data_IF_867196595184
#
_entry.id   IF_867196595184
#
_cell.length_a   1.000
_cell.length_b   1.000
_cell.length_c   1.000
_cell.angle_alpha   90.00
_cell.angle_beta   90.00
_cell.angle_gamma   90.00
#
_symmetry.space_group_name_H-M   'P 1'
#
loop_
_entity.id
_entity.type
_entity.pdbx_description
1 polymer ?
#
# COMPACT_ATOMS: atom_id res chain seq x y z
N UNK A 1 2.52 -1.30 -13.90
CA UNK A 1 1.71 -2.32 -13.77
C UNK A 1 2.18 -2.59 -12.38
N UNK A 2 2.08 -2.02 -11.28
CA UNK A 2 2.21 -2.18 -9.93
C UNK A 2 1.85 -3.57 -9.00
N UNK A 3 2.15 -4.18 -8.01
CA UNK A 3 1.57 -5.41 -8.07
C UNK A 3 1.42 -5.54 -6.41
N UNK A 4 0.60 -6.35 -6.16
CA UNK A 4 0.15 -6.43 -4.49
C UNK A 4 1.23 -6.85 -3.65
N UNK A 5 2.00 -6.15 -2.44
CA UNK A 5 3.16 -6.57 -1.72
C UNK A 5 2.81 -8.24 -0.78
N UNK A 6 1.49 -8.40 -0.96
CA UNK A 6 1.01 -9.97 -0.57
C UNK A 6 1.02 -11.14 -1.31
N UNK A 7 0.30 -10.96 -2.39
CA UNK A 7 0.15 -12.15 -3.59
C UNK A 7 1.04 -11.37 -4.80
N UNK A 8 1.71 -10.93 -4.76
CA UNK A 8 2.77 -10.57 -6.18
C UNK A 8 1.98 -10.51 -7.05
N UNK A 9 0.83 -10.40 -7.20
CA UNK A 9 -0.10 -10.63 -8.94
C UNK A 9 -0.56 -8.62 -8.73
N UNK A 10 -0.05 -8.26 -10.12
CA UNK A 10 -0.44 -7.33 -10.47
C UNK A 10 -1.59 -6.58 -9.89
N UNK A 11 -2.01 -5.56 -9.31
CA UNK A 11 -2.64 -4.67 -9.15
C UNK A 11 -2.90 -3.14 -9.20
N UNK A 12 -4.09 -2.80 -9.39
CA UNK A 12 -4.86 -1.21 -10.31
C UNK A 12 -4.93 -0.56 -8.66
N UNK A 13 -4.84 0.52 -8.71
CA UNK A 13 -4.84 1.32 -7.84
C UNK A 13 -6.63 1.45 -7.53
N UNK A 14 -7.32 1.06 -7.99
CA UNK A 14 -8.99 0.81 -7.69
C UNK A 14 -8.91 -0.72 -7.22
N UNK A 15 -8.29 -1.56 -7.26
CA UNK A 15 -8.43 -2.60 -6.36
C UNK A 15 -7.83 -2.48 -5.16
N UNK A 16 -7.23 -1.60 -4.70
CA UNK A 16 -6.96 -1.36 -3.52
C UNK A 16 -8.05 -1.55 -2.42
N UNK A 17 -7.96 -2.82 -1.46
CA UNK A 17 -8.50 -3.21 -0.14
C UNK A 17 -7.91 -2.34 0.90
N UNK A 18 -6.52 -2.80 1.40
CA UNK A 18 -6.04 -1.98 2.71
C UNK A 18 -4.87 -1.24 2.37
N UNK A 19 -4.89 0.23 2.96
CA UNK A 19 -3.75 0.88 3.06
C UNK A 19 -2.92 0.86 4.43
N UNK A 20 -1.64 0.76 4.12
CA UNK A 20 -1.28 1.22 5.75
C UNK A 20 -0.19 1.61 5.69
N UNK A 21 0.64 2.56 6.56
CA UNK A 21 2.15 3.29 6.87
C UNK A 21 2.68 2.19 7.39
N UNK A 22 4.02 1.65 7.29
CA UNK A 22 5.16 0.81 7.65
C UNK A 22 6.47 1.56 8.15
N UNK A 23 7.51 1.11 8.87
CA UNK A 23 8.43 1.12 8.87
C UNK A 23 9.20 0.35 8.38
N UNK A 24 11.09 0.39 8.10
CA UNK A 24 11.90 -1.00 8.19
C UNK A 24 12.42 -1.06 9.29
N UNK A 25 13.22 -2.40 9.47
CA UNK A 25 13.58 -2.70 11.09
C UNK A 25 14.53 -1.86 11.30
N UNK A 26 14.69 -1.16 10.50
CA UNK A 26 16.64 -0.05 10.88
C UNK A 26 15.73 1.12 10.85
N UNK A 27 14.53 1.39 10.95
CA UNK A 27 13.90 2.48 10.70
C UNK A 27 14.29 3.32 10.10
N UNK A 28 15.02 3.40 8.74
CA UNK A 28 16.21 3.77 7.84
C UNK A 28 14.81 4.64 6.92
N UNK A 29 13.59 3.73 6.57
CA UNK A 29 12.78 3.30 5.81
C UNK A 29 11.39 3.73 6.06
N UNK A 30 10.54 4.12 5.74
CA UNK A 30 9.23 4.52 5.98
C UNK A 30 8.22 4.38 4.70
N UNK A 31 7.22 4.07 4.71
CA UNK A 31 6.29 3.83 3.44
C UNK A 31 5.04 3.79 3.69
N UNK A 32 3.87 4.14 2.30
CA UNK A 32 2.73 3.76 2.48
C UNK A 32 2.95 2.71 1.43
N UNK A 33 1.88 1.35 1.84
CA UNK A 33 1.64 0.29 1.47
C UNK A 33 0.21 -0.10 1.03
N UNK A 34 -0.25 -0.41 -0.35
CA UNK A 34 -1.21 -0.70 -0.45
C UNK A 34 -1.59 -2.50 -0.82
N UNK A 35 -2.74 -2.89 -0.21
CA UNK A 35 -2.99 -4.39 -0.40
C UNK A 35 -4.15 -4.94 -1.39
N UNK A 36 -3.95 -5.44 -1.89
CA UNK A 36 -5.17 -5.81 -2.88
C UNK A 36 -6.34 -6.75 -2.64
N UNK A 37 -7.99 -5.49 -2.68
CA UNK A 37 -8.89 -6.19 -2.64
C UNK A 37 -9.23 -7.78 -2.20
N UNK A 38 -8.24 -8.40 -2.99
CA UNK A 38 -8.41 -10.29 -3.36
C UNK A 38 -7.54 -10.46 -1.57
N UNK A 39 -6.60 -9.99 -1.45
CA UNK A 39 -6.09 -10.24 -0.44
C UNK A 39 -6.48 -9.58 0.98
N UNK A 40 -7.12 -8.92 0.90
CA UNK A 40 -7.55 -7.91 2.11
C UNK A 40 -8.83 -9.15 2.57
N UNK A 41 -9.97 -9.20 1.69
CA UNK A 41 -10.92 -9.97 1.48
C UNK A 41 -11.02 -11.60 2.08
N UNK A 42 -9.80 -12.16 1.55
CA UNK A 42 -8.58 -13.03 2.14
C UNK A 42 -8.23 -13.23 3.83
N UNK A 43 -8.09 -11.96 3.96
CA UNK A 43 -7.57 -11.37 5.64
C UNK A 43 -8.75 -11.81 6.54
N UNK A 44 -9.86 -11.18 6.06
CA UNK A 44 -10.72 -10.64 6.72
C UNK A 44 -11.83 -12.52 7.45
N UNK A 45 -11.08 -13.12 7.06
CA UNK A 45 -11.80 -14.54 6.82
C UNK A 45 -10.79 -15.43 8.06
N UNK A 46 -9.65 -14.88 8.24
CA UNK A 46 -8.45 -15.16 9.17
C UNK A 46 -8.56 -14.66 10.67
N UNK A 47 -8.25 -15.44 11.33
CA UNK A 47 -7.31 -14.63 12.86
C UNK A 47 -6.83 -13.48 12.40
N UNK A 48 -6.92 -12.37 13.57
CA UNK A 48 -6.68 -11.44 13.46
C UNK A 48 -4.90 -10.87 13.65
N UNK A 49 -4.45 -12.53 14.26
CA UNK A 49 -3.05 -12.29 14.47
C UNK A 49 -2.30 -13.01 13.41
N UNK A 50 -3.18 -13.79 12.48
CA UNK A 50 -2.75 -14.52 11.30
C UNK A 50 -2.49 -12.94 10.50
N UNK A 51 -3.85 -12.53 10.36
CA UNK A 51 -3.51 -11.53 9.32
C UNK A 51 -2.71 -10.27 9.18
N UNK A 52 -2.40 -10.27 10.66
CA UNK A 52 -1.43 -8.91 11.04
C UNK A 52 -0.36 -9.59 10.54
N UNK A 53 0.39 -10.71 10.67
CA UNK A 53 1.56 -11.51 10.59
C UNK A 53 1.80 -11.53 9.12
N UNK A 54 1.03 -11.40 7.63
CA UNK A 54 1.02 -11.43 6.32
C UNK A 54 1.05 -10.17 6.09
N UNK A 55 0.37 -8.98 6.78
CA UNK A 55 0.44 -7.67 6.11
C UNK A 55 1.43 -7.30 6.75
N UNK A 56 2.18 -7.38 7.91
CA UNK A 56 4.01 -7.27 8.31
C UNK A 56 4.84 -7.81 7.41
N UNK A 57 4.65 -8.84 6.93
CA UNK A 57 5.44 -9.66 6.02
C UNK A 57 5.18 -8.67 4.36
N UNK A 58 4.26 -8.18 4.21
CA UNK A 58 3.95 -7.22 3.17
C UNK A 58 4.52 -6.00 3.19
N UNK A 59 4.40 -5.92 3.82
CA UNK A 59 5.01 -4.30 4.61
C UNK A 59 7.04 -4.87 4.69
N UNK A 60 7.46 -5.46 4.99
CA UNK A 60 8.36 -5.67 5.44
C UNK A 60 9.26 -6.05 3.43
N UNK A 61 8.54 -6.68 3.14
CA UNK A 61 8.47 -7.11 1.49
C UNK A 61 8.77 -6.01 0.61
N UNK A 62 7.46 -5.25 1.07
CA UNK A 62 7.64 -3.72 -0.14
C UNK A 62 8.40 -2.61 0.34
N UNK A 63 9.26 -2.69 1.55
CA UNK A 63 9.99 -1.52 1.56
C UNK A 63 11.34 -1.73 1.20
N UNK A 64 11.77 -3.41 1.03
CA UNK A 64 12.90 -3.74 0.73
C UNK A 64 12.84 -3.48 -0.61
N UNK A 65 11.62 -3.48 -1.25
CA UNK A 65 11.94 -3.45 -3.00
C UNK A 65 10.71 -2.33 -3.24
N UNK A 66 11.00 -1.48 -3.26
CA UNK A 66 9.60 -0.52 -3.12
C UNK A 66 8.88 -0.47 -4.93
N UNK A 67 10.15 -0.55 -5.96
CA UNK A 67 9.45 -0.54 -7.35
C UNK A 67 8.27 -1.20 -7.73
N UNK A 68 8.71 -2.61 -7.64
CA UNK A 68 7.81 -2.99 -8.07
C UNK A 68 6.50 -3.44 -7.65
N UNK A 69 6.52 -2.98 -6.01
CA UNK A 69 5.01 -3.03 -5.76
C UNK A 69 3.95 -1.97 -5.47
N UNK A 70 2.93 -1.69 -4.69
CA UNK A 70 2.31 -0.80 -4.14
C UNK A 70 3.07 -0.18 -3.01
N UNK A 71 4.45 0.39 -2.94
CA UNK A 71 4.56 0.80 -2.35
C UNK A 71 5.40 2.58 -2.55
N UNK A 72 5.16 3.32 -1.50
CA UNK A 72 5.87 5.13 -2.12
C UNK A 72 6.86 4.93 -0.47
N UNK A 73 7.79 4.91 -0.66
CA UNK A 73 8.43 5.75 0.80
C UNK A 73 9.19 6.58 0.74
N UNK A 74 9.17 7.40 1.98
CA UNK A 74 8.95 8.36 2.49
C UNK A 74 10.44 8.82 3.75
N UNK A 75 10.90 10.01 3.80
CA UNK A 75 11.99 10.37 4.58
C UNK A 75 11.43 10.60 5.82
N UNK A 76 10.07 10.43 6.05
CA UNK A 76 9.65 10.14 7.43
C UNK A 76 8.16 9.34 7.86
N UNK A 77 8.11 8.85 9.07
CA UNK A 77 6.81 7.91 9.51
C UNK A 77 5.49 9.26 9.52
N UNK A 78 5.84 10.14 9.98
CA UNK A 78 4.73 10.90 9.79
C UNK A 78 4.60 11.38 8.66
N UNK A 79 5.39 11.90 7.15
CA UNK A 79 4.90 12.10 6.05
C UNK A 79 4.18 10.52 5.51
N UNK A 80 4.61 9.45 5.82
CA UNK A 80 3.77 8.31 5.00
C UNK A 80 2.47 8.05 5.93
N UNK A 81 2.12 8.04 7.24
CA UNK A 81 1.34 8.42 8.05
C UNK A 81 -0.02 9.35 7.49
N UNK A 82 0.14 10.63 6.94
CA UNK A 82 -0.35 11.32 6.31
C UNK A 82 -0.86 11.16 5.12
N UNK A 83 0.03 10.56 4.24
CA UNK A 83 -0.51 9.94 2.73
C UNK A 83 -1.25 8.71 3.19
N UNK A 84 -0.86 7.83 3.81
CA UNK A 84 -2.23 6.42 4.13
C UNK A 84 -3.33 7.39 4.39
N UNK A 85 -3.11 8.24 5.56
CA UNK A 85 -4.56 8.82 5.83
C UNK A 85 -5.06 9.52 5.16
N UNK A 86 -4.38 10.02 4.04
CA UNK A 86 -5.08 10.58 2.98
C UNK A 86 -5.75 9.84 1.76
N UNK A 87 -5.37 8.91 1.63
CA UNK A 87 -6.02 7.80 0.84
C UNK A 87 -7.01 7.18 1.68
N UNK A 88 -7.64 7.23 2.85
CA UNK A 88 -8.72 7.33 3.65
C UNK A 88 -10.07 8.21 2.83
N UNK A 89 -9.73 9.44 3.20
CA UNK A 89 -10.69 10.45 2.48
C UNK A 89 -11.10 10.63 1.27
N UNK A 90 -12.29 10.38 0.58
CA UNK A 90 -12.56 10.22 -0.64
C UNK A 90 -12.14 11.47 -1.31
N UNK A 91 -12.55 12.99 -0.59
CA UNK A 91 -12.05 14.14 -1.15
C UNK A 91 -10.75 14.35 -1.67
N UNK A 92 -9.28 13.64 -1.09
CA UNK A 92 -8.27 13.44 -1.28
C UNK A 92 -7.55 11.96 -2.63
N UNK A 93 -8.38 11.01 -2.39
CA UNK A 93 -7.95 10.02 -2.46
C UNK A 93 -7.39 9.87 -4.17
N UNK A 94 -8.23 10.68 -5.03
CA UNK A 94 -7.24 10.68 -6.60
C UNK A 94 -5.92 11.63 -6.71
N UNK A 95 -6.33 12.80 -5.90
CA UNK A 95 -4.98 14.01 -5.46
C UNK A 95 -3.57 13.15 -5.00
N UNK A 96 -4.19 12.41 -4.02
CA UNK A 96 -2.95 11.68 -3.28
C UNK A 96 -2.37 10.70 -4.26
N UNK A 97 -3.41 9.23 -4.89
CA UNK A 97 -2.91 8.78 -6.01
C UNK A 97 -1.95 8.90 -6.94
N UNK A 98 -2.22 10.18 -7.13
CA UNK A 98 -1.31 11.19 -8.57
C UNK A 98 -0.17 11.19 -7.71
N UNK A 99 -0.18 11.96 -6.75
CA UNK A 99 0.98 12.30 -6.04
C UNK A 99 2.04 11.34 -5.91
N UNK A 100 1.31 10.33 -5.05
CA UNK A 100 2.46 9.10 -4.87
C UNK A 100 3.01 7.97 -6.09
N UNK A 101 2.18 8.39 -7.07
CA UNK A 101 2.86 8.41 -8.57
C UNK A 101 1.82 6.80 -8.53
N UNK A 102 0.67 6.34 -7.76
CA UNK A 102 -0.27 5.40 -8.27
C UNK A 102 -1.06 5.74 -9.29
N UNK A 103 -1.22 7.06 -9.59
CA UNK A 103 -1.97 7.53 -10.77
C UNK A 103 -2.08 7.18 -12.12
N UNK A 104 -0.67 7.12 -12.55
CA UNK A 104 -0.39 6.48 -13.95
C UNK A 104 -1.86 5.50 -14.57
N UNK A 105 -2.05 4.72 -14.15
CA UNK A 105 -3.02 3.39 -14.65
C UNK A 105 -4.43 3.92 -14.41
N UNK A 106 -4.97 5.29 -13.52
CA UNK A 106 -6.03 5.81 -13.41
C UNK A 106 -6.85 6.70 -14.77
N UNK A 107 -5.90 7.39 -15.61
CA UNK A 107 -5.84 8.06 -16.48
C UNK A 107 -6.32 6.91 -17.97
N UNK A 108 -5.49 5.85 -17.97
CA UNK A 108 -5.92 4.47 -18.89
C UNK A 108 -7.58 4.00 -19.15
N UNK A 109 -8.34 4.22 -17.76
CA UNK A 109 -9.73 3.85 -18.46
C UNK A 109 -10.68 4.77 -18.89
N UNK A 110 -10.74 5.75 -19.06
CA UNK A 110 -11.29 6.80 -19.56
C UNK A 110 -11.42 7.12 -21.25
#
# INVERSE_FOLDING_TARGET
MRRCPACKLPTQPNEIGLTFSASSNDNSTHGVIGVCMRCTAAGRRLPKSAWFKTVARAGDRALASPGPYLCTTYPTLQTAQLAAAMLQHPQHVLATLDAIGWGDDMNRAI
#
